data_IF_142821384557
#
_entry.id   IF_142821384557
#
_cell.length_a   1.000
_cell.length_b   1.000
_cell.length_c   1.000
_cell.angle_alpha   90.00
_cell.angle_beta   90.00
_cell.angle_gamma   90.00
#
_symmetry.space_group_name_H-M   'P 1'
#
loop_
_entity.id
_entity.type
_entity.pdbx_description
1 polymer ?
#
# COMPACT_ATOMS: atom_id res chain seq x y z
N UNK A 1 5.36 15.88 8.42
CA UNK A 1 4.94 17.27 7.42
C UNK A 1 6.04 17.43 6.37
N UNK A 2 5.75 17.25 4.79
CA UNK A 2 6.16 17.16 4.33
C UNK A 2 5.64 18.48 2.70
N UNK A 3 6.21 19.55 3.03
CA UNK A 3 6.10 20.83 1.82
C UNK A 3 6.40 19.84 0.35
N UNK A 4 6.30 19.59 -0.34
CA UNK A 4 6.81 19.56 -1.83
C UNK A 4 7.01 20.92 -2.40
N UNK A 5 5.91 21.76 -2.70
CA UNK A 5 6.48 22.99 -3.59
C UNK A 5 4.55 23.95 -2.99
N UNK A 6 4.70 24.97 -4.29
CA UNK A 6 3.35 25.79 -3.95
C UNK A 6 2.15 24.73 -4.21
N UNK A 7 2.44 23.78 -5.22
CA UNK A 7 1.33 23.21 -5.98
C UNK A 7 0.73 22.04 -4.78
N UNK A 8 1.79 21.58 -4.31
CA UNK A 8 1.51 19.90 -3.25
C UNK A 8 2.05 20.00 -2.25
N UNK A 9 1.22 19.29 -1.08
CA UNK A 9 1.32 19.33 0.09
C UNK A 9 0.98 18.26 0.59
N UNK A 10 2.41 17.43 1.59
CA UNK A 10 1.85 16.09 2.04
C UNK A 10 1.76 16.54 3.75
N UNK A 11 0.92 16.08 4.71
CA UNK A 11 1.20 15.28 5.70
C UNK A 11 0.80 14.06 6.27
N UNK A 12 1.05 13.71 7.44
CA UNK A 12 1.11 12.53 7.69
C UNK A 12 0.88 12.41 9.58
N UNK A 13 -0.72 12.36 9.87
CA UNK A 13 -1.04 11.94 11.07
C UNK A 13 -0.68 10.75 11.21
N UNK A 14 -0.82 10.22 12.63
CA UNK A 14 -0.12 9.07 13.32
C UNK A 14 -0.93 8.57 14.46
N UNK A 15 -1.75 7.71 14.84
CA UNK A 15 -2.59 7.69 15.77
C UNK A 15 -2.25 6.20 16.65
N UNK A 16 -1.27 6.29 17.57
CA UNK A 16 -1.06 5.25 18.37
C UNK A 16 -1.86 5.05 19.51
N UNK A 17 -2.68 3.63 19.84
CA UNK A 17 -2.88 3.50 21.08
C UNK A 17 -2.28 2.43 21.63
N UNK A 18 -2.42 2.04 23.15
CA UNK A 18 -1.87 0.83 23.76
C UNK A 18 -3.42 0.66 24.84
N UNK A 19 -3.85 -0.58 24.82
CA UNK A 19 -4.39 -1.32 25.70
C UNK A 19 -4.73 -2.04 26.55
N UNK A 20 -5.19 -3.10 27.15
CA UNK A 20 -5.16 -4.46 27.46
C UNK A 20 -4.23 -4.62 28.54
N UNK A 21 -3.69 -4.01 29.29
CA UNK A 21 -2.06 -3.77 29.87
C UNK A 21 -0.84 -4.34 28.97
N UNK A 22 -1.02 -3.26 27.89
CA UNK A 22 0.04 -3.57 26.64
C UNK A 22 -0.10 -4.79 25.82
N UNK A 23 -0.86 -5.28 26.01
CA UNK A 23 -1.11 -6.37 24.91
C UNK A 23 -1.84 -5.90 23.83
N UNK A 24 -2.78 -4.98 23.65
CA UNK A 24 -3.45 -5.03 22.28
C UNK A 24 -2.54 -3.69 21.93
N UNK A 25 -1.66 -3.68 20.57
CA UNK A 25 -1.39 -2.10 20.37
C UNK A 25 -2.20 -1.81 18.85
N UNK A 26 -2.20 -0.44 18.72
CA UNK A 26 -2.56 -0.17 17.27
C UNK A 26 -2.12 0.83 16.77
N UNK A 27 -1.36 0.84 15.58
CA UNK A 27 -0.81 2.28 14.72
C UNK A 27 -1.82 2.71 13.77
N UNK A 28 -2.08 3.84 13.86
CA UNK A 28 -3.00 4.41 12.43
C UNK A 28 -2.55 5.39 11.81
N UNK A 29 -1.43 5.00 10.75
CA UNK A 29 -0.79 6.67 10.05
C UNK A 29 -1.19 6.60 9.09
N UNK A 30 -1.72 8.04 8.96
CA UNK A 30 -2.41 8.41 8.09
C UNK A 30 -2.04 9.75 7.04
N UNK A 31 -1.32 9.08 5.64
CA UNK A 31 -0.80 10.02 4.46
C UNK A 31 -2.13 10.64 4.26
N UNK A 32 -1.55 11.86 4.10
CA UNK A 32 -2.70 12.95 3.15
C UNK A 32 -2.03 13.91 2.15
N UNK A 33 -2.28 13.44 0.89
CA UNK A 33 -1.43 15.15 -0.26
C UNK A 33 -2.77 15.85 -0.51
N UNK A 34 -2.09 17.24 -0.59
CA UNK A 34 -3.49 18.13 -0.98
C UNK A 34 -2.59 18.65 -1.93
N UNK A 35 -3.57 18.85 -3.34
CA UNK A 35 -2.87 19.59 -4.25
C UNK A 35 -3.93 20.96 -4.50
N UNK A 36 -2.80 21.99 -4.58
CA UNK A 36 -3.07 23.61 -4.90
C UNK A 36 -2.97 24.02 -6.20
N UNK A 37 -2.85 25.33 -6.33
CA UNK A 37 -2.98 26.11 -7.57
C UNK A 37 -3.40 25.56 -8.82
N UNK A 38 -2.04 24.45 -9.81
CA UNK A 38 -2.35 23.71 -10.61
C UNK A 38 -3.21 22.68 -10.73
N UNK A 39 -3.09 21.83 -9.87
CA UNK A 39 -3.49 20.58 -9.44
C UNK A 39 -4.68 20.92 -8.17
N UNK A 40 -5.49 22.57 -8.20
CA UNK A 40 -6.36 22.13 -7.82
C UNK A 40 -7.47 21.29 -7.36
N UNK A 41 -7.91 20.80 -6.23
CA UNK A 41 -8.89 19.80 -6.65
C UNK A 41 -8.11 18.19 -6.22
N UNK A 42 -7.13 18.15 -6.16
CA UNK A 42 -6.62 16.73 -6.11
C UNK A 42 -6.57 16.52 -4.65
N UNK A 43 -6.71 15.19 -4.19
CA UNK A 43 -6.29 14.77 -2.73
C UNK A 43 -5.92 13.21 -3.13
N UNK A 44 -4.98 12.43 -2.23
CA UNK A 44 -4.44 11.71 -2.46
C UNK A 44 -4.82 10.91 -0.83
N UNK A 45 -4.61 10.11 -0.72
CA UNK A 45 -4.70 9.24 0.63
C UNK A 45 -4.26 7.89 1.12
N UNK A 46 -3.57 7.53 1.87
CA UNK A 46 -2.96 6.12 1.98
C UNK A 46 -2.54 5.72 3.35
N UNK A 47 -3.06 4.78 3.61
CA UNK A 47 -2.59 4.46 5.25
C UNK A 47 -2.47 2.65 5.08
N UNK A 48 -1.56 2.72 6.81
CA UNK A 48 -0.99 1.60 6.88
C UNK A 48 -1.53 1.19 7.88
N UNK A 49 -2.51 0.65 8.48
CA UNK A 49 -2.80 0.46 10.08
C UNK A 49 -2.52 -0.75 10.48
N UNK A 50 -1.54 -1.01 11.47
CA UNK A 50 -1.16 -2.14 12.18
C UNK A 50 -2.01 -1.91 13.37
N UNK A 51 -2.76 -3.76 13.62
CA UNK A 51 -2.84 -3.97 14.73
C UNK A 51 -1.73 -5.24 15.63
N UNK A 52 -1.75 -4.91 16.89
CA UNK A 52 -0.87 -5.85 17.10
C UNK A 52 -1.49 -6.47 18.28
N UNK A 53 -1.55 -7.43 18.80
CA UNK A 53 -2.24 -8.19 19.69
C UNK A 53 -1.12 -9.39 20.49
N UNK A 54 -0.58 -9.35 21.27
CA UNK A 54 0.31 -10.18 22.24
C UNK A 54 -0.94 -11.50 22.70
N UNK A 55 -0.52 -12.96 22.72
CA UNK A 55 -0.93 -13.53 23.15
C UNK A 55 -0.55 -14.39 24.41
N UNK A 56 0.70 -14.09 24.81
CA UNK A 56 1.40 -14.51 25.68
C UNK A 56 0.76 -14.93 27.05
N UNK A 57 -0.23 -14.31 27.55
CA UNK A 57 -1.08 -14.55 28.65
C UNK A 57 -2.01 -15.48 28.50
N UNK A 58 -2.54 -16.66 27.57
CA UNK A 58 -3.45 -17.34 26.96
C UNK A 58 -2.70 -18.29 26.52
N UNK A 59 -2.20 -18.53 25.61
CA UNK A 59 -1.38 -19.97 25.28
C UNK A 59 0.17 -19.42 24.81
N UNK A 60 0.93 -20.97 25.10
CA UNK A 60 2.37 -20.72 25.50
C UNK A 60 2.84 -20.63 24.17
N UNK A 61 2.58 -20.99 23.15
CA UNK A 61 3.09 -21.62 22.01
C UNK A 61 2.76 -20.77 20.48
N UNK A 62 1.27 -19.42 21.20
CA UNK A 62 0.73 -18.72 19.98
C UNK A 62 0.88 -17.35 20.70
N UNK A 63 1.97 -16.71 20.24
CA UNK A 63 2.93 -15.39 20.63
C UNK A 63 2.01 -13.90 20.48
N UNK A 64 1.52 -13.79 19.36
CA UNK A 64 1.40 -12.66 18.66
C UNK A 64 0.37 -12.80 17.63
N UNK A 65 -0.38 -12.13 17.22
CA UNK A 65 -1.34 -11.46 16.27
C UNK A 65 -0.90 -9.88 15.37
N UNK A 66 -1.12 -10.32 14.15
CA UNK A 66 -0.50 -8.95 13.50
C UNK A 66 -1.98 -8.71 12.24
N UNK A 67 -2.23 -7.80 12.05
CA UNK A 67 -3.60 -7.18 11.10
C UNK A 67 -2.70 -5.63 10.64
N UNK A 68 -2.56 -5.78 9.55
CA UNK A 68 -2.27 -5.03 8.40
C UNK A 68 -3.53 -4.50 7.58
N UNK A 69 -3.80 -3.09 7.84
CA UNK A 69 -5.13 -2.82 6.43
C UNK A 69 -4.33 -1.76 6.12
N UNK A 70 -4.27 -2.50 4.33
CA UNK A 70 -3.72 -1.24 3.67
C UNK A 70 -5.02 -0.26 2.89
N UNK A 71 -4.82 1.20 2.62
CA UNK A 71 -6.22 1.03 1.78
C UNK A 71 -5.09 2.81 1.28
N UNK A 72 -5.21 2.90 -0.28
CA UNK A 72 -4.85 4.10 -1.19
C UNK A 72 -6.27 4.83 -1.61
N UNK A 73 -5.97 5.76 -1.95
CA UNK A 73 -7.37 6.50 -2.36
C UNK A 73 -6.63 7.54 -3.16
N UNK A 74 -7.12 7.85 -4.70
CA UNK A 74 -6.00 9.01 -5.35
C UNK A 74 -7.32 9.90 -5.65
N UNK A 75 -7.66 11.60 -5.82
CA UNK A 75 -8.19 11.51 -6.61
C UNK A 75 -7.19 12.55 -7.10
N UNK A 76 -7.37 12.82 -8.33
CA UNK A 76 -6.67 13.39 -9.62
C UNK A 76 -7.42 14.64 -10.26
N UNK A 77 -7.28 15.85 -9.64
CA UNK A 77 -8.09 16.71 -10.51
C UNK A 77 -6.75 17.27 -12.00
N UNK A 78 -7.46 17.19 -13.34
CA UNK A 78 -6.32 17.89 -14.30
C UNK A 78 -7.43 19.15 -14.83
N UNK A 79 -8.48 19.59 -14.09
CA UNK A 79 -9.49 20.58 -14.80
C UNK A 79 -8.31 22.03 -15.16
N UNK A 80 -7.79 22.22 -14.53
CA UNK A 80 -7.32 22.77 -14.65
C UNK A 80 -5.71 23.16 -15.98
N UNK A 81 -5.24 22.08 -15.99
CA UNK A 81 -4.27 21.70 -16.78
C UNK A 81 -4.64 21.64 -18.57
N UNK A 82 -6.17 20.76 -18.59
CA UNK A 82 -7.11 21.03 -19.90
C UNK A 82 -7.52 22.60 -20.17
N UNK A 83 -7.46 23.41 -19.26
CA UNK A 83 -7.83 24.79 -19.42
C UNK A 83 -6.69 25.44 -19.79
N UNK A 84 -5.46 25.04 -19.42
CA UNK A 84 -4.66 26.27 -19.78
C UNK A 84 -4.08 25.40 -21.40
N UNK A 85 -4.32 24.01 -21.34
CA UNK A 85 -4.24 23.42 -22.80
C UNK A 85 -4.70 23.60 -24.27
N UNK A 86 -5.87 24.82 -24.07
CA UNK A 86 -6.51 25.72 -25.25
C UNK A 86 -7.65 24.89 -25.55
N UNK A 87 -8.40 23.93 -24.79
CA UNK A 87 -9.91 23.42 -24.28
C UNK A 87 -10.30 24.55 -24.20
N UNK A 88 -11.14 25.45 -24.93
CA UNK A 88 -12.41 26.62 -24.45
C UNK A 88 -13.51 25.77 -23.74
N UNK A 89 -13.96 26.44 -22.99
CA UNK A 89 -15.28 26.19 -22.49
C UNK A 89 -14.84 25.35 -20.94
N UNK A 90 -13.51 25.06 -20.30
CA UNK A 90 -13.49 24.26 -19.25
C UNK A 90 -13.15 25.05 -18.17
N UNK A 91 -13.84 25.04 -17.40
CA UNK A 91 -13.63 25.72 -15.90
C UNK A 91 -12.53 25.21 -14.81
N UNK A 92 -11.12 26.25 -15.13
CA UNK A 92 -9.98 25.76 -14.45
C UNK A 92 -10.28 25.27 -12.82
N UNK A 93 -11.52 25.50 -12.37
CA UNK A 93 -12.20 24.82 -10.84
C UNK A 93 -12.61 23.96 -10.92
N UNK A 94 -13.46 23.45 -12.04
CA UNK A 94 -14.39 22.00 -12.42
C UNK A 94 -14.02 21.69 -11.48
N UNK A 95 -14.78 20.81 -10.47
CA UNK A 95 -14.70 19.51 -9.79
C UNK A 95 -15.02 18.10 -10.41
N UNK A 96 -15.80 18.73 -11.69
CA UNK A 96 -16.20 17.11 -12.31
C UNK A 96 -15.26 17.22 -13.78
N UNK A 97 -14.00 17.33 -13.52
CA UNK A 97 -13.34 16.51 -13.95
C UNK A 97 -12.24 15.89 -13.11
N UNK A 98 -11.91 14.93 -13.11
CA UNK A 98 -10.87 14.01 -12.51
C UNK A 98 -11.61 12.76 -12.51
N UNK A 99 -9.56 12.08 -12.14
CA UNK A 99 -9.69 10.22 -11.89
C UNK A 99 -9.93 10.25 -10.58
N UNK A 100 -10.27 8.72 -10.03
CA UNK A 100 -10.45 8.27 -9.09
C UNK A 100 -9.53 7.25 -9.47
N UNK A 101 -8.41 6.45 -8.59
CA UNK A 101 -7.85 5.60 -8.29
C UNK A 101 -8.04 4.86 -6.64
N UNK A 102 -8.47 3.47 -6.99
CA UNK A 102 -8.68 2.92 -5.23
C UNK A 102 -7.73 1.76 -5.13
N UNK A 103 -6.98 1.17 -3.91
CA UNK A 103 -6.73 0.15 -3.41
C UNK A 103 -6.79 -0.24 -2.11
N UNK A 104 -7.26 -1.75 -1.93
CA UNK A 104 -7.07 -2.11 -0.63
C UNK A 104 -6.20 -3.52 -0.72
N UNK A 105 -5.56 -3.88 0.61
CA UNK A 105 -4.69 -4.81 1.40
C UNK A 105 -5.41 -5.01 2.68
N UNK A 106 -4.86 -6.44 3.12
CA UNK A 106 -4.66 -6.90 4.35
C UNK A 106 -3.79 -7.57 4.39
N UNK A 107 -3.07 -7.94 5.44
CA UNK A 107 -1.52 -8.84 5.80
C UNK A 107 -2.53 -9.28 7.24
N UNK A 108 -2.71 -11.07 7.17
CA UNK A 108 -2.61 -11.19 8.26
C UNK A 108 -1.54 -12.19 8.90
N UNK A 109 -0.77 -11.98 10.30
CA UNK A 109 0.10 -12.49 10.67
C UNK A 109 0.33 -13.37 11.68
N UNK A 110 0.18 -14.41 11.78
CA UNK A 110 0.22 -14.91 13.25
C UNK A 110 1.30 -15.82 13.83
N UNK A 111 1.99 -15.57 14.29
CA UNK A 111 3.38 -15.79 15.39
C UNK A 111 3.34 -16.60 16.22
N UNK A 112 4.19 -17.87 16.19
CA UNK A 112 4.24 -18.96 17.08
C UNK A 112 5.69 -18.42 17.64
N UNK A 113 5.87 -19.08 19.03
CA UNK A 113 7.12 -19.50 19.65
C UNK A 113 7.49 -20.82 20.60
N UNK A 114 8.23 -21.37 19.74
CA UNK A 114 8.93 -22.79 20.42
C UNK A 114 9.86 -22.55 20.75
N UNK A 115 10.20 -22.36 22.17
CA UNK A 115 11.22 -22.47 23.17
C UNK A 115 11.96 -23.89 22.96
N UNK A 116 13.29 -24.19 22.68
CA UNK A 116 13.85 -25.66 22.51
C UNK A 116 14.65 -25.54 23.66
N UNK A 117 15.22 -26.83 24.71
CA UNK A 117 16.06 -26.68 25.80
C UNK A 117 17.53 -26.92 25.00
N UNK A 118 17.81 -26.43 24.07
CA UNK A 118 18.86 -25.52 23.47
C UNK A 118 19.16 -24.77 24.10
N UNK A 119 18.32 -23.89 23.93
CA UNK A 119 18.74 -21.92 24.08
C UNK A 119 18.88 -21.35 22.68
N UNK A 120 18.09 -22.19 21.91
CA UNK A 120 17.72 -21.86 20.51
C UNK A 120 15.60 -21.60 20.68
N UNK A 121 15.46 -20.91 20.25
CA UNK A 121 13.73 -20.40 20.06
C UNK A 121 13.50 -20.33 18.55
N UNK A 122 12.58 -21.57 17.94
CA UNK A 122 12.15 -21.46 16.33
C UNK A 122 10.47 -20.45 16.83
N UNK A 123 10.71 -19.80 15.85
CA UNK A 123 9.38 -18.89 15.75
C UNK A 123 8.76 -18.35 13.84
N UNK A 124 7.89 -19.53 13.98
CA UNK A 124 7.46 -19.88 12.46
C UNK A 124 6.50 -18.53 12.53
N UNK A 125 5.63 -18.69 11.63
CA UNK A 125 4.55 -17.92 11.40
C UNK A 125 4.04 -18.10 10.16
N UNK A 126 2.37 -17.72 10.35
CA UNK A 126 1.39 -17.94 9.05
C UNK A 126 1.31 -16.36 8.83
N UNK A 127 1.61 -16.07 7.33
CA UNK A 127 0.96 -15.24 6.63
C UNK A 127 0.02 -15.69 5.34
N UNK A 128 -0.93 -14.52 5.34
CA UNK A 128 -2.54 -14.25 4.80
C UNK A 128 -2.48 -13.25 3.96
N UNK A 129 -2.11 -13.11 2.98
CA UNK A 129 -2.33 -11.34 2.29
C UNK A 129 -3.52 -11.64 1.15
N UNK A 130 -3.93 -10.84 1.13
CA UNK A 130 -4.91 -10.44 0.22
C UNK A 130 -4.65 -8.64 -0.29
N UNK A 131 -4.89 -8.34 -1.24
CA UNK A 131 -4.94 -7.13 -2.24
C UNK A 131 -5.54 -6.82 -3.42
N UNK A 132 -6.00 -6.20 -3.84
CA UNK A 132 -6.69 -5.59 -4.78
C UNK A 132 -6.69 -4.48 -5.06
N UNK A 133 -6.70 -4.03 -6.45
CA UNK A 133 -6.39 -2.97 -7.48
C UNK A 133 -8.38 -2.82 -7.45
N UNK A 134 -9.03 -1.70 -7.13
CA UNK A 134 -10.40 -1.36 -7.19
C UNK A 134 -10.55 -0.88 -9.26
N UNK A 135 -11.33 -0.20 -9.42
CA UNK A 135 -11.53 0.75 -10.73
C UNK A 135 -11.29 1.76 -10.66
N UNK A 136 -10.69 2.27 -11.70
CA UNK A 136 -10.41 3.66 -12.19
C UNK A 136 -11.81 3.85 -12.21
N UNK A 137 -11.72 5.28 -11.67
CA UNK A 137 -13.28 5.84 -12.15
C UNK A 137 -13.16 7.47 -12.96
N UNK A 138 -12.95 7.85 -13.93
CA UNK A 138 -12.54 8.76 -14.74
C UNK A 138 -13.75 9.74 -15.13
N UNK A 139 -14.25 10.94 -14.51
CA UNK A 139 -14.89 11.62 -14.64
C UNK A 139 -14.67 12.46 -15.74
N UNK A 140 -15.24 13.11 -17.27
CA UNK A 140 -14.88 14.51 -17.30
C UNK A 140 -16.17 15.30 -18.23
N UNK A 141 -16.39 15.91 -16.67
CA UNK A 141 -17.55 16.74 -16.75
C UNK A 141 -18.86 16.25 -17.04
N UNK A 142 -19.00 15.66 -16.06
CA UNK A 142 -20.56 14.67 -16.59
C UNK A 142 -20.45 13.31 -16.98
N UNK A 143 -19.30 12.79 -18.22
CA UNK A 143 -19.15 11.66 -18.58
C UNK A 143 -18.44 10.50 -17.34
N UNK A 144 -18.88 9.81 -16.92
CA UNK A 144 -17.98 8.79 -16.12
C UNK A 144 -17.67 7.38 -17.06
N UNK A 145 -16.69 7.36 -16.80
CA UNK A 145 -15.92 6.15 -17.29
C UNK A 145 -14.97 5.79 -16.53
N UNK A 146 -15.34 4.08 -16.42
CA UNK A 146 -15.30 3.30 -15.47
C UNK A 146 -14.53 2.05 -16.04
N UNK A 147 -13.00 1.83 -15.29
CA UNK A 147 -12.28 0.87 -15.95
C UNK A 147 -11.32 0.17 -14.98
N UNK A 148 -10.76 -1.08 -15.57
CA UNK A 148 -10.31 -1.47 -14.55
C UNK A 148 -8.52 -1.18 -14.55
N UNK A 149 -7.68 -1.03 -13.22
CA UNK A 149 -6.18 -0.42 -14.13
C UNK A 149 -5.20 -0.88 -12.59
N UNK A 150 -3.93 -0.64 -12.86
CA UNK A 150 -3.23 -1.39 -11.74
C UNK A 150 -3.34 -0.15 -10.51
N UNK A 151 -4.04 0.09 -9.45
CA UNK A 151 -4.35 0.89 -8.36
C UNK A 151 -3.70 0.68 -7.38
N UNK A 152 -2.05 -0.43 -6.98
CA UNK A 152 -1.58 -0.57 -6.37
C UNK A 152 -0.89 0.52 -5.55
N UNK A 153 -0.17 1.29 -6.57
CA UNK A 153 1.37 2.01 -6.23
C UNK A 153 0.36 3.75 -5.18
N UNK A 154 -0.41 3.90 -4.94
CA UNK A 154 -1.16 4.73 -4.27
C UNK A 154 -0.15 5.30 -3.12
N UNK A 155 0.14 6.41 -3.05
CA UNK A 155 0.74 7.62 -1.70
C UNK A 155 0.73 8.99 -2.17
N UNK A 156 0.46 9.48 -0.99
CA UNK A 156 0.86 11.07 -1.67
C UNK A 156 2.32 11.23 -1.53
N UNK A 157 3.38 10.59 -1.09
CA UNK A 157 5.04 10.68 -1.29
C UNK A 157 5.51 10.70 -2.37
N UNK A 158 5.07 9.57 -3.37
CA UNK A 158 5.29 9.12 -4.36
C UNK A 158 4.40 9.75 -5.55
N UNK A 159 3.76 10.73 -5.18
CA UNK A 159 2.85 11.47 -6.45
C UNK A 159 3.68 12.57 -7.23
N UNK A 160 3.38 12.19 -8.78
CA UNK A 160 4.47 13.11 -9.88
C UNK A 160 2.68 14.35 -10.47
N UNK A 161 2.81 15.66 -10.11
CA UNK A 161 1.85 15.94 -10.85
C UNK A 161 2.04 16.63 -11.50
N UNK A 162 3.17 16.59 -12.22
CA UNK A 162 3.67 16.67 -13.53
C UNK A 162 3.31 15.96 -14.49
N UNK A 163 3.26 14.25 -14.29
CA UNK A 163 3.31 13.16 -14.88
C UNK A 163 1.23 13.43 -15.22
N UNK A 164 0.56 13.79 -15.13
CA UNK A 164 -1.09 14.56 -15.62
C UNK A 164 -0.91 15.07 -16.83
N UNK A 165 -1.69 13.93 -17.86
CA UNK A 165 -1.61 14.25 -19.09
C UNK A 165 -3.07 14.09 -19.79
N UNK A 166 -3.25 14.33 -20.79
CA UNK A 166 -4.79 14.02 -21.38
C UNK A 166 -4.94 13.17 -22.32
N UNK A 167 -3.86 11.63 -21.50
CA UNK A 167 -3.91 10.66 -22.68
C UNK A 167 -5.09 9.62 -22.21
N UNK A 168 -5.39 8.65 -22.46
CA UNK A 168 -6.64 7.78 -22.02
C UNK A 168 -5.00 6.56 -22.07
N UNK A 169 -4.09 6.52 -21.88
CA UNK A 169 -3.25 5.50 -21.73
C UNK A 169 -2.48 5.47 -20.23
N UNK A 170 -3.23 6.88 -19.31
CA UNK A 170 -2.97 6.98 -18.00
C UNK A 170 -1.36 6.62 -17.53
N UNK A 171 -1.20 7.88 -17.70
CA UNK A 171 0.95 8.37 -17.47
C UNK A 171 0.59 9.03 -16.11
N UNK A 172 -0.46 9.02 -15.13
CA UNK A 172 0.02 9.12 -14.20
C UNK A 172 0.64 8.75 -13.15
N UNK A 173 1.84 8.66 -12.30
CA UNK A 173 3.11 7.79 -12.09
C UNK A 173 2.69 8.46 -10.40
N UNK A 174 1.89 7.18 -10.02
CA UNK A 174 1.93 7.39 -8.45
C UNK A 174 2.86 5.81 -8.09
N UNK A 175 4.09 6.04 -7.50
CA UNK A 175 4.86 5.46 -6.74
C UNK A 175 5.18 5.12 -5.46
N UNK A 176 5.50 3.98 -4.80
CA UNK A 176 5.60 3.63 -3.37
C UNK A 176 4.83 3.41 -2.11
N UNK A 177 3.34 3.19 -3.00
CA UNK A 177 2.23 2.76 -1.90
C UNK A 177 2.71 1.54 -1.28
N UNK A 178 1.81 1.80 -0.25
CA UNK A 178 1.64 0.29 0.92
C UNK A 178 1.67 -0.88 0.33
N UNK A 179 1.25 -1.00 -0.73
CA UNK A 179 0.75 -2.42 -1.65
C UNK A 179 1.43 -2.14 -2.51
N UNK A 180 2.50 -3.29 -2.79
CA UNK A 180 3.22 -3.28 -4.47
C UNK A 180 3.04 -3.59 -5.41
N UNK A 181 3.14 -2.65 -6.39
CA UNK A 181 3.00 -2.60 -7.85
C UNK A 181 2.83 -3.95 -8.50
N UNK A 182 2.17 -4.74 -9.73
CA UNK A 182 2.47 -5.81 -10.14
C UNK A 182 3.59 -5.61 -11.53
N UNK A 183 4.40 -6.16 -11.23
CA UNK A 183 5.40 -6.15 -12.26
C UNK A 183 4.38 -6.38 -14.00
N UNK A 184 4.61 -5.82 -14.93
CA UNK A 184 3.59 -5.62 -15.99
C UNK A 184 4.45 -6.98 -16.66
N UNK A 185 3.11 -8.01 -16.79
CA UNK A 185 3.20 -9.29 -17.19
C UNK A 185 3.10 -9.20 -18.90
N UNK A 186 3.53 -9.26 -19.51
CA UNK A 186 3.56 -9.01 -20.82
C UNK A 186 2.29 -9.70 -21.18
N UNK A 187 1.33 -9.99 -22.12
CA UNK A 187 0.13 -10.72 -22.41
C UNK A 187 1.17 -11.26 -23.62
N UNK A 188 0.84 -12.68 -23.36
CA UNK A 188 2.16 -13.42 -25.13
C UNK A 188 1.17 -13.11 -26.08
N UNK A 189 -0.01 -12.50 -26.34
CA UNK A 189 -0.74 -11.68 -27.01
C UNK A 189 -0.35 -10.35 -27.57
N UNK A 190 0.25 -9.96 -26.69
CA UNK A 190 0.17 -8.34 -27.23
C UNK A 190 -0.88 -7.18 -26.57
N UNK A 191 -1.82 -6.76 -26.11
CA UNK A 191 -2.77 -5.81 -26.30
C UNK A 191 -3.49 -5.52 -25.04
N UNK A 192 -3.15 -6.19 -23.74
CA UNK A 192 -4.51 -5.70 -22.68
C UNK A 192 -3.52 -5.98 -21.82
N UNK A 193 -2.93 -5.15 -21.00
CA UNK A 193 -2.63 -5.09 -19.54
C UNK A 193 -3.54 -6.42 -18.50
N UNK A 194 -3.18 -6.89 -18.03
CA UNK A 194 -4.01 -7.41 -16.85
C UNK A 194 -4.17 -6.61 -15.80
N UNK A 195 -5.99 -6.38 -15.69
CA UNK A 195 -6.31 -4.79 -15.46
C UNK A 195 -7.18 -5.49 -14.19
N UNK A 196 -7.05 -4.87 -12.97
CA UNK A 196 -8.27 -5.18 -11.50
C UNK A 196 -7.72 -6.28 -11.14
N UNK A 197 -6.50 -6.50 -10.63
CA UNK A 197 -6.13 -8.01 -10.20
C UNK A 197 -6.39 -7.90 -8.39
N UNK A 198 -6.58 -8.70 -8.11
CA UNK A 198 -6.79 -9.35 -6.78
C UNK A 198 -5.31 -10.37 -6.36
N UNK A 199 -4.78 -10.30 -5.49
CA UNK A 199 -3.72 -10.92 -4.94
C UNK A 199 -3.98 -11.86 -3.92
N UNK A 200 -4.09 -12.96 -3.53
CA UNK A 200 -3.61 -14.06 -2.06
C UNK A 200 -2.29 -14.72 -2.27
N UNK A 201 -1.99 -14.39 -0.96
CA UNK A 201 -0.37 -14.81 -0.94
C UNK A 201 -0.39 -15.58 0.74
N UNK A 202 -0.39 -16.85 0.49
CA UNK A 202 0.33 -17.46 1.73
C UNK A 202 1.25 -17.86 2.03
N UNK A 203 2.09 -17.38 2.98
CA UNK A 203 3.11 -18.29 3.54
C UNK A 203 3.64 -18.36 4.90
N UNK A 204 4.64 -19.36 5.02
CA UNK A 204 4.81 -19.80 6.10
C UNK A 204 6.67 -19.82 6.51
N UNK A 205 6.94 -18.56 7.33
CA UNK A 205 8.41 -18.32 7.17
C UNK A 205 8.54 -19.21 8.50
N UNK A 206 10.07 -19.30 8.85
CA UNK A 206 10.79 -19.82 9.94
C UNK A 206 11.58 -18.75 10.40
N UNK A 207 11.61 -18.34 11.46
CA UNK A 207 12.35 -17.64 12.06
C UNK A 207 13.17 -18.62 13.54
N UNK A 208 14.52 -18.40 13.42
CA UNK A 208 15.40 -19.61 14.55
C UNK A 208 15.99 -17.82 15.15
N UNK A 209 15.77 -18.32 16.64
CA UNK A 209 16.97 -17.11 17.28
C UNK A 209 17.27 -17.97 18.26
N UNK A 210 18.74 -18.08 18.37
CA UNK A 210 19.69 -17.90 19.50
C UNK A 210 19.95 -17.12 20.79
N UNK A 211 20.02 -18.05 21.93
CA UNK A 211 20.44 -16.94 23.07
C UNK A 211 22.05 -17.23 23.07
N UNK A 212 22.34 -15.85 23.63
CA UNK A 212 24.13 -15.01 24.02
C UNK A 212 24.65 -16.19 23.94
N UNK A 213 24.59 -17.53 24.36
CA UNK A 213 25.52 -18.31 24.73
C UNK A 213 25.44 -19.44 23.78
N UNK A 214 24.59 -19.38 22.83
CA UNK A 214 25.00 -20.66 21.51
C UNK A 214 25.14 -19.82 19.78
N UNK A 215 26.02 -19.96 19.17
CA UNK A 215 26.33 -19.78 17.84
C UNK A 215 25.35 -20.79 17.24
N UNK A 216 25.03 -20.09 16.02
CA UNK A 216 24.36 -21.05 15.27
C UNK A 216 25.35 -21.11 13.85
N UNK A 217 25.96 -22.42 13.96
CA UNK A 217 27.14 -23.61 12.77
C UNK A 217 26.28 -23.95 11.86
N UNK A 218 26.34 -23.12 10.50
CA UNK A 218 25.69 -24.22 9.44
C UNK A 218 26.65 -25.16 9.41
N UNK A 219 26.18 -26.47 8.91
CA UNK A 219 27.15 -27.52 8.84
C UNK A 219 26.89 -27.46 7.59
N UNK A 220 27.43 -27.24 6.17
CA UNK A 220 27.52 -27.39 4.83
C UNK A 220 28.14 -29.29 4.49
N UNK A 221 27.40 -29.84 4.23
CA UNK A 221 27.82 -31.53 4.16
C UNK A 221 28.11 -31.22 2.53
N UNK A 222 30.07 -31.85 2.55
CA UNK A 222 30.26 -31.50 1.79
C UNK A 222 29.95 -33.43 1.47
N UNK A 223 29.45 -33.65 -0.04
CA UNK A 223 29.42 -34.94 -0.19
C UNK A 223 30.80 -35.00 -0.44
N UNK A 224 31.36 -36.18 0.08
CA UNK A 224 32.31 -37.09 -0.22
C UNK A 224 32.00 -38.11 -1.20
N UNK A 225 32.72 -38.57 -2.74
CA UNK A 225 32.20 -39.26 -3.29
C UNK A 225 32.50 -40.48 -3.40
#
# INVERSE_FOLDING_TARGET
FKYIDSNYMVHTPALMLTAMDNTLRLNIPVAIGVGNNFIKNTFIVSTAVEARYYLHKFIDYFSQLRLYFYYGYARMSYAKIISSAQAEGVDPNSKAIYKDQTSIGLDLRAYFNFPTDKGVSIEPYIRVLYSQALDTVENLNGTLNKYKGENFNITPYGFDYTSLSFDETGTEKLSGGYIASVPGIPNPQGRVPISGIYRIGIALPLGLRASKNYSLNFKLAELQD
#
